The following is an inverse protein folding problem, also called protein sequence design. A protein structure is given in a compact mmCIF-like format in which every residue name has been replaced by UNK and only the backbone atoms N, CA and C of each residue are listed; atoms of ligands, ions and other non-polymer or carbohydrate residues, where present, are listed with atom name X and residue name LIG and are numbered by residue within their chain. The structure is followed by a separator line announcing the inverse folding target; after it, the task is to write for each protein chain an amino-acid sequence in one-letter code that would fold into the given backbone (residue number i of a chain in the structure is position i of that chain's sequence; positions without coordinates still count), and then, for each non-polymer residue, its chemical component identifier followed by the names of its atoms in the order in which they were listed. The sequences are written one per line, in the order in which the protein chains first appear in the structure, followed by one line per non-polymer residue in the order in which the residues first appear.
data_IF_207630469701
#
_entry.id   IF_207630469701
#
_cell.length_a   1.000
_cell.length_b   1.000
_cell.length_c   1.000
_cell.angle_alpha   90.00
_cell.angle_beta   90.00
_cell.angle_gamma   90.00
#
_symmetry.space_group_name_H-M   'P 1'
#
loop_
_entity.id
_entity.type
_entity.pdbx_description
1 polymer ?
#
# COMPACT_ATOMS: atom_id res chain seq x y z
N UNK A 1 60.45 0.45 -12.27
CA UNK A 1 59.76 0.54 -10.87
C UNK A 1 58.30 0.06 -11.73
N UNK A 2 57.97 -1.11 -11.88
CA UNK A 2 56.62 -1.30 -11.74
C UNK A 2 55.51 -0.98 -10.79
N UNK A 3 54.62 -0.79 -10.99
CA UNK A 3 53.60 -0.50 -9.50
C UNK A 3 52.58 -1.88 -9.65
N UNK A 4 52.69 -2.88 -8.97
CA UNK A 4 51.95 -3.99 -8.52
C UNK A 4 50.72 -3.25 -8.18
N UNK A 5 50.02 -3.24 -9.01
CA UNK A 5 48.31 -3.32 -9.24
C UNK A 5 48.11 -4.22 -8.28
N UNK A 6 47.64 -3.70 -7.04
CA UNK A 6 46.66 -4.67 -5.98
C UNK A 6 45.52 -5.69 -6.29
N UNK A 7 45.63 -6.81 -5.79
CA UNK A 7 44.66 -7.05 -6.42
C UNK A 7 43.14 -6.82 -5.28
N UNK A 8 41.96 -6.21 -6.27
CA UNK A 8 41.08 -5.92 -5.51
C UNK A 8 40.09 -7.37 -4.22
N UNK A 9 40.20 -6.76 -2.88
CA UNK A 9 39.51 -7.86 -1.65
C UNK A 9 38.58 -8.56 -2.39
N UNK A 10 38.94 -9.98 -2.51
CA UNK A 10 37.41 -10.97 -2.81
C UNK A 10 36.99 -10.46 -2.03
N UNK A 11 35.45 -10.33 -2.06
CA UNK A 11 34.60 -9.92 -0.63
C UNK A 11 34.49 -11.35 -0.53
N UNK A 12 34.41 -11.70 1.41
CA UNK A 12 34.38 -13.12 1.76
C UNK A 12 32.82 -12.79 1.29
N UNK A 13 32.66 -14.33 1.22
CA UNK A 13 31.20 -15.15 0.61
C UNK A 13 30.50 -15.59 1.99
N UNK A 14 29.11 -14.99 2.33
CA UNK A 14 28.85 -16.11 3.80
C UNK A 14 28.54 -17.09 4.22
N UNK A 15 29.04 -17.31 4.93
CA UNK A 15 29.12 -19.00 5.67
C UNK A 15 27.41 -19.29 5.13
N UNK A 16 27.15 -20.96 5.08
CA UNK A 16 26.53 -21.39 5.15
C UNK A 16 24.96 -21.35 6.85
N UNK A 17 26.18 -20.73 8.06
CA UNK A 17 25.46 -20.65 9.19
C UNK A 17 24.72 -19.03 8.92
N UNK A 18 25.40 -18.28 8.34
CA UNK A 18 25.04 -17.01 8.33
C UNK A 18 24.03 -16.70 7.40
N UNK A 19 23.99 -17.49 6.54
CA UNK A 19 22.70 -17.35 5.43
C UNK A 19 21.42 -18.15 5.94
N UNK A 20 21.50 -19.07 6.78
CA UNK A 20 20.93 -19.95 7.74
C UNK A 20 20.31 -18.56 9.06
N UNK A 21 20.47 -17.96 9.83
CA UNK A 21 20.52 -17.12 10.43
C UNK A 21 20.13 -15.96 10.21
N UNK A 22 20.48 -15.39 8.71
CA UNK A 22 19.66 -14.19 7.84
C UNK A 22 18.55 -14.66 7.49
N UNK A 23 18.12 -16.10 7.64
CA UNK A 23 17.26 -16.63 6.54
C UNK A 23 15.53 -16.65 7.82
N UNK A 24 16.22 -16.91 9.23
CA UNK A 24 15.54 -16.60 10.16
C UNK A 24 14.97 -15.62 10.54
N UNK A 25 16.06 -14.77 10.48
CA UNK A 25 15.54 -13.09 10.77
C UNK A 25 14.47 -12.39 9.73
N UNK A 26 14.90 -12.97 8.36
CA UNK A 26 14.03 -12.42 7.23
C UNK A 26 12.31 -12.79 7.78
N UNK A 27 12.18 -14.54 7.99
CA UNK A 27 11.03 -14.87 8.39
C UNK A 27 10.39 -14.35 9.82
N UNK A 28 11.20 -13.96 10.92
CA UNK A 28 10.77 -13.05 11.78
C UNK A 28 9.92 -11.68 11.50
N UNK A 29 11.30 -10.89 10.57
CA UNK A 29 10.65 -9.16 9.66
C UNK A 29 9.07 -10.03 9.14
N UNK A 30 9.08 -10.96 8.46
CA UNK A 30 7.89 -10.81 6.86
C UNK A 30 6.91 -11.57 8.26
N UNK A 31 6.71 -11.90 8.98
CA UNK A 31 5.38 -12.72 9.67
C UNK A 31 5.02 -11.39 10.55
N UNK A 32 5.70 -10.57 11.24
CA UNK A 32 5.71 -9.61 11.68
C UNK A 32 4.81 -8.61 11.15
N UNK A 33 4.91 -8.17 10.06
CA UNK A 33 4.77 -7.12 9.67
C UNK A 33 4.27 -7.40 7.42
N UNK A 34 3.54 -8.43 7.60
CA UNK A 34 3.18 -9.07 6.40
C UNK A 34 1.75 -8.41 6.25
N UNK A 35 1.18 -7.95 4.80
CA UNK A 35 2.45 -8.25 3.54
C UNK A 35 3.21 -7.01 3.24
N UNK A 36 4.25 -7.10 2.83
CA UNK A 36 5.30 -6.27 2.65
C UNK A 36 6.40 -6.39 1.07
N UNK A 37 6.68 -5.40 0.78
CA UNK A 37 7.38 -5.53 0.01
C UNK A 37 8.81 -5.99 -0.14
N UNK A 38 9.80 -6.02 -1.08
CA UNK A 38 11.10 -6.60 -1.39
C UNK A 38 11.95 -5.85 -0.46
N UNK A 39 11.41 -4.47 -1.01
CA UNK A 39 12.23 -3.55 -0.50
C UNK A 39 11.97 -3.01 1.35
N UNK A 40 10.93 -3.04 1.55
CA UNK A 40 10.36 -3.03 2.81
C UNK A 40 11.09 -4.07 3.79
N UNK A 41 11.13 -5.00 3.41
CA UNK A 41 12.42 -6.03 3.87
C UNK A 41 13.81 -5.86 3.50
N UNK A 42 14.06 -5.19 2.78
CA UNK A 42 15.64 -4.65 2.79
C UNK A 42 15.79 -3.77 3.79
N UNK A 43 15.16 -2.78 4.09
CA UNK A 43 14.84 -1.68 4.48
C UNK A 43 15.02 -2.39 6.44
N UNK A 44 14.03 -2.82 6.58
CA UNK A 44 13.81 -4.01 7.73
C UNK A 44 15.09 -4.58 8.28
N UNK A 45 15.59 -5.31 7.49
CA UNK A 45 16.97 -6.01 7.55
C UNK A 45 18.10 -5.33 7.81
N UNK A 46 17.84 -4.10 6.87
CA UNK A 46 19.17 -3.34 7.80
C UNK A 46 18.98 -2.63 8.70
N UNK A 47 17.44 -2.17 9.30
CA UNK A 47 17.45 -1.47 10.19
C UNK A 47 18.04 -2.30 11.71
N UNK A 48 17.40 -3.56 11.49
CA UNK A 48 17.76 -4.43 12.34
C UNK A 48 18.92 -5.03 12.35
N UNK A 49 19.98 -4.40 12.23
CA UNK A 49 21.70 -4.65 11.86
C UNK A 49 21.87 -5.79 10.89
N UNK A 50 20.74 -7.10 10.12
CA UNK A 50 20.77 -8.34 10.12
C UNK A 50 21.97 -7.90 8.54
N UNK A 51 21.73 -7.05 7.80
CA UNK A 51 22.75 -6.92 6.51
C UNK A 51 22.78 -5.19 6.61
N UNK A 52 23.84 -4.89 5.81
CA UNK A 52 24.75 -3.68 5.40
C UNK A 52 23.68 -3.03 4.15
N UNK A 53 23.42 -1.49 3.91
CA UNK A 53 22.71 -0.77 3.44
C UNK A 53 23.64 -1.38 1.64
N UNK A 54 23.34 -2.03 1.03
CA UNK A 54 24.41 -1.99 -0.41
C UNK A 54 23.21 -2.98 -1.32
N UNK A 55 23.34 -2.30 -2.61
CA UNK A 55 22.83 -2.85 -3.70
C UNK A 55 23.35 -4.74 -4.18
N UNK A 56 24.14 -5.15 -3.47
CA UNK A 56 24.79 -6.36 -3.62
C UNK A 56 23.99 -6.90 -2.65
N UNK A 57 23.75 -6.57 -1.27
CA UNK A 57 22.85 -6.82 0.17
C UNK A 57 21.06 -7.09 -0.07
N UNK A 58 20.76 -6.14 -0.99
CA UNK A 58 19.64 -6.02 -1.65
C UNK A 58 19.44 -7.45 -2.66
N UNK A 59 20.46 -7.61 -3.42
CA UNK A 59 19.91 -8.96 -4.31
C UNK A 59 20.27 -10.35 -3.73
N UNK A 60 20.85 -10.16 -2.53
CA UNK A 60 20.89 -11.39 -1.19
C UNK A 60 19.55 -11.37 -0.84
N UNK A 61 18.71 -10.41 -0.54
CA UNK A 61 17.85 -10.71 0.34
C UNK A 61 16.57 -10.58 -0.67
N UNK A 62 16.38 -9.94 -1.74
CA UNK A 62 15.54 -10.57 -2.56
C UNK A 62 15.68 -12.53 -3.17
N UNK A 63 17.05 -12.29 -3.49
CA UNK A 63 17.10 -13.77 -3.76
C UNK A 63 16.97 -15.33 -2.35
N UNK A 64 16.91 -14.86 -1.39
CA UNK A 64 16.22 -15.27 -0.08
C UNK A 64 14.73 -15.74 0.05
N UNK A 65 14.46 -14.37 0.15
CA UNK A 65 12.67 -14.36 -0.25
C UNK A 65 12.27 -15.43 -0.82
N UNK A 66 12.89 -14.95 -2.00
CA UNK A 66 12.19 -16.12 -3.26
C UNK A 66 12.45 -17.59 -2.87
N UNK A 67 13.43 -18.00 -2.30
CA UNK A 67 13.96 -19.50 -2.07
C UNK A 67 12.81 -19.75 -1.13
N UNK A 68 12.54 -18.97 0.60
CA UNK A 68 12.06 -19.33 1.78
C UNK A 68 10.13 -19.18 0.83
N UNK A 69 9.83 -18.47 -0.37
CA UNK A 69 8.88 -18.38 -0.35
C UNK A 69 8.78 -20.17 -1.37
N UNK A 70 9.21 -20.72 -2.47
CA UNK A 70 9.76 -21.66 -2.99
C UNK A 70 9.89 -23.14 -2.15
N UNK A 71 10.20 -22.96 -0.94
CA UNK A 71 10.27 -23.75 0.24
C UNK A 71 9.51 -24.12 0.78
N UNK A 72 8.29 -23.15 0.83
CA UNK A 72 7.30 -23.19 1.40
C UNK A 72 6.90 -22.22 2.71
N UNK A 73 8.29 -22.16 3.10
CA UNK A 73 8.55 -21.27 4.77
C UNK A 73 7.92 -20.01 5.29
N UNK A 74 7.45 -18.88 4.05
CA UNK A 74 6.70 -18.39 4.05
C UNK A 74 5.52 -18.46 2.44
N UNK A 75 4.31 -17.80 3.11
CA UNK A 75 3.26 -17.59 1.55
C UNK A 75 3.75 -16.91 0.86
N UNK A 76 3.26 -17.02 -0.31
CA UNK A 76 3.78 -16.17 -1.47
C UNK A 76 2.86 -14.54 -1.04
N UNK A 77 1.88 -14.84 -0.66
CA UNK A 77 0.98 -13.46 -0.14
C UNK A 77 1.16 -13.19 0.72
N UNK A 78 2.65 -13.28 1.28
CA UNK A 78 3.43 -12.29 2.57
C UNK A 78 4.36 -11.32 1.77
N UNK A 79 4.36 -11.19 0.37
CA UNK A 79 4.95 -10.22 0.06
C UNK A 79 4.24 -9.80 -1.55
N UNK A 80 4.50 -8.75 -1.54
CA UNK A 80 3.56 -7.64 -2.07
C UNK A 80 4.42 -7.50 -3.28
N UNK A 81 3.98 -7.50 -4.95
CA UNK A 81 4.65 -6.87 -5.96
C UNK A 81 3.61 -6.10 -6.42
N UNK A 82 3.48 -4.98 -6.66
CA UNK A 82 2.55 -4.50 -7.46
C UNK A 82 2.33 -4.52 -8.92
N UNK A 83 3.45 -4.98 -10.08
CA UNK A 83 4.12 -4.53 -10.69
C UNK A 83 3.43 -5.49 -12.32
N UNK A 84 2.41 -6.71 -11.44
CA UNK A 84 1.85 -7.82 -12.05
C UNK A 84 0.12 -7.56 -11.95
N UNK A 85 -0.41 -6.83 -13.42
CA UNK A 85 -1.88 -7.37 -12.98
C UNK A 85 -1.88 -8.14 -14.08
N UNK A 86 -3.26 -9.10 -13.41
CA UNK A 86 -4.08 -10.14 -14.22
C UNK A 86 -5.24 -9.61 -13.68
N UNK A 87 -6.67 -9.08 -14.40
CA UNK A 87 -7.26 -9.08 -14.46
C UNK A 87 -8.83 -10.44 -15.31
N UNK A 88 -8.54 -10.77 -14.14
CA UNK A 88 -9.61 -12.14 -14.57
C UNK A 88 -11.42 -11.38 -13.75
N UNK A 89 -12.26 -11.85 -15.28
CA UNK A 89 -13.38 -11.91 -14.42
C UNK A 89 -13.93 -12.67 -13.48
N UNK A 90 -14.55 -12.24 -12.44
CA UNK A 90 -15.12 -13.32 -11.19
C UNK A 90 -16.23 -14.33 -12.25
N UNK A 91 -15.66 -15.54 -12.46
CA UNK A 91 -16.76 -16.50 -12.76
C UNK A 91 -17.30 -17.43 -12.13
N UNK A 92 -17.92 -18.27 -11.84
CA UNK A 92 -18.79 -19.40 -10.96
C UNK A 92 -18.92 -20.80 -11.36
N UNK A 93 -18.32 -21.81 -11.22
CA UNK A 93 -18.77 -23.35 -11.46
C UNK A 93 -20.35 -23.59 -11.54
N UNK A 94 -20.89 -22.88 -11.51
CA UNK A 94 -22.63 -23.36 -11.01
C UNK A 94 -22.70 -21.96 -10.30
N UNK A 95 -24.75 -22.31 -9.92
CA UNK A 95 -25.34 -21.59 -8.92
C UNK A 95 -24.92 -21.61 -7.71
N UNK A 96 -24.51 -22.57 -7.16
CA UNK A 96 -24.47 -22.55 -5.60
C UNK A 96 -22.83 -22.10 -5.48
N UNK A 97 -22.29 -22.20 -6.42
CA UNK A 97 -20.53 -21.51 -5.95
C UNK A 97 -21.11 -20.05 -6.42
N UNK A 98 -22.03 -19.57 -7.04
CA UNK A 98 -22.15 -17.75 -7.37
C UNK A 98 -23.04 -17.64 -5.90
N UNK A 99 -23.79 -18.44 -5.32
CA UNK A 99 -24.64 -18.04 -4.15
C UNK A 99 -24.00 -18.05 -2.94
N UNK A 100 -22.88 -18.99 -2.42
CA UNK A 100 -21.83 -18.89 -1.74
C UNK A 100 -20.72 -17.84 -1.98
N UNK A 101 -20.43 -17.32 -2.97
CA UNK A 101 -19.73 -15.67 -3.41
C UNK A 101 -20.76 -14.97 -2.89
N UNK A 102 -21.90 -14.67 -3.06
CA UNK A 102 -22.88 -13.43 -3.07
C UNK A 102 -22.89 -13.43 -1.59
N UNK A 103 -23.37 -13.97 -0.93
CA UNK A 103 -23.21 -14.40 0.64
C UNK A 103 -21.45 -13.78 1.48
N UNK A 104 -20.54 -14.35 1.29
CA UNK A 104 -19.25 -14.06 1.37
C UNK A 104 -18.94 -12.29 1.12
N UNK A 105 -19.61 -11.82 0.12
CA UNK A 105 -19.19 -10.91 -0.47
C UNK A 105 -20.26 -9.61 -0.41
N UNK A 106 -21.14 -10.06 -0.05
CA UNK A 106 -22.27 -8.78 0.90
C UNK A 106 -21.66 -7.99 1.48
N UNK A 107 -21.75 -6.68 1.49
CA UNK A 107 -21.46 -5.32 2.14
C UNK A 107 -21.89 -4.33 1.67
N UNK A 108 -22.67 -3.68 3.13
CA UNK A 108 -23.12 -2.37 2.55
C UNK A 108 -22.36 -1.59 2.90
N UNK A 109 -22.51 -0.44 1.28
CA UNK A 109 -21.66 0.74 1.51
C UNK A 109 -21.49 1.66 3.06
N UNK A 110 -20.26 1.79 3.51
CA UNK A 110 -19.85 1.74 4.47
C UNK A 110 -20.02 3.64 4.95
N UNK A 111 -19.94 4.18 3.59
CA UNK A 111 -19.92 5.84 3.43
C UNK A 111 -20.63 5.85 3.30
N UNK A 112 -22.21 5.60 2.96
CA UNK A 112 -23.38 6.06 2.44
C UNK A 112 -23.78 6.88 3.53
N UNK A 113 -23.76 6.85 4.49
CA UNK A 113 -24.28 7.31 5.71
C UNK A 113 -23.36 8.22 6.96
N UNK A 114 -22.14 7.98 6.35
CA UNK A 114 -21.00 9.27 6.84
C UNK A 114 -21.35 10.62 6.27
N UNK A 115 -20.77 11.71 7.01
CA UNK A 115 -20.51 13.24 6.46
C UNK A 115 -19.73 13.38 5.53
N UNK A 116 -18.26 12.68 5.29
CA UNK A 116 -17.46 12.39 4.95
C UNK A 116 -17.50 12.03 3.62
N UNK A 117 -16.21 12.07 2.43
CA UNK A 117 -16.30 11.07 1.42
C UNK A 117 -14.35 10.94 1.78
N UNK A 118 -14.02 9.93 1.57
CA UNK A 118 -12.76 9.35 2.16
C UNK A 118 -11.98 8.70 0.72
N UNK A 119 -10.71 9.24 0.35
CA UNK A 119 -10.53 8.50 -0.22
C UNK A 119 -8.50 8.44 -0.73
N UNK A 120 -7.63 7.48 -0.83
CA UNK A 120 -6.30 6.86 -0.77
C UNK A 120 -5.44 7.00 -1.88
N UNK A 121 -4.39 8.02 -2.04
CA UNK A 121 -3.74 8.04 -3.21
C UNK A 121 -2.14 7.42 -2.68
N UNK A 122 -2.17 6.19 -3.65
CA UNK A 122 -0.72 5.49 -4.00
C UNK A 122 0.27 6.41 -4.59
N UNK A 123 1.49 6.78 -4.74
CA UNK A 123 2.01 7.44 -5.59
C UNK A 123 2.59 6.08 -6.27
N UNK A 124 3.10 5.05 -5.72
CA UNK A 124 4.09 3.58 -6.45
C UNK A 124 3.03 2.44 -5.71
N UNK A 125 3.34 2.02 -7.01
CA UNK A 125 2.33 0.45 -6.93
C UNK A 125 2.85 -0.68 -6.19
N UNK A 126 4.48 -0.21 -5.66
CA UNK A 126 4.94 -1.12 -4.84
C UNK A 126 4.20 -1.44 -3.65
N UNK A 127 3.48 -0.92 -2.91
CA UNK A 127 3.05 -0.08 -1.44
C UNK A 127 1.51 -0.16 -1.86
N UNK A 128 0.57 -0.60 -2.80
CA UNK A 128 -0.76 -0.56 -2.87
C UNK A 128 -1.29 -1.71 -2.38
N UNK A 129 0.08 -2.90 -2.17
CA UNK A 129 -0.58 -4.15 -1.30
C UNK A 129 -0.42 -3.81 0.13
N UNK A 130 0.21 -2.96 0.60
CA UNK A 130 0.18 -2.39 1.97
C UNK A 130 -1.21 -1.60 2.48
N UNK A 131 -1.08 -0.90 1.49
CA UNK A 131 -2.34 -0.11 1.53
C UNK A 131 -4.21 -0.80 1.64
N UNK A 132 -4.04 -1.54 1.11
CA UNK A 132 -5.11 -1.96 0.33
C UNK A 132 -5.77 -2.85 1.36
N UNK A 133 -4.64 -3.20 2.55
CA UNK A 133 -5.06 -4.47 3.17
C UNK A 133 -6.02 -3.30 4.49
N UNK A 134 -5.76 -2.21 4.56
CA UNK A 134 -6.39 -1.47 5.35
C UNK A 134 -7.53 -0.80 4.80
N UNK A 135 -7.65 -0.21 3.42
CA UNK A 135 -8.78 0.33 2.34
C UNK A 135 -9.44 -0.58 2.01
N UNK A 136 -9.47 -2.26 2.07
CA UNK A 136 -10.22 -3.15 1.63
C UNK A 136 -11.11 -3.49 2.86
N UNK A 137 -10.87 -2.83 3.97
CA UNK A 137 -11.61 -3.35 5.28
C UNK A 137 -12.26 -2.71 5.84
N UNK A 138 -11.90 -1.10 5.40
CA UNK A 138 -13.14 0.25 5.69
C UNK A 138 -13.84 0.10 4.28
N UNK A 139 -13.70 0.15 3.29
CA UNK A 139 -14.57 0.23 2.09
C UNK A 139 -14.17 1.43 1.47
N UNK A 140 -12.85 2.07 1.51
CA UNK A 140 -12.73 3.12 0.49
C UNK A 140 -11.30 2.52 -0.66
N UNK A 141 -11.47 3.56 -1.57
CA UNK A 141 -11.19 3.74 -2.14
C UNK A 141 -9.46 3.89 -2.52
N UNK A 142 -8.54 2.80 -2.97
CA UNK A 142 -7.56 3.10 -3.42
C UNK A 142 -6.71 3.38 -4.91
N UNK A 143 -6.41 4.92 -5.14
CA UNK A 143 -5.74 5.28 -6.23
C UNK A 143 -4.33 4.98 -6.51
N UNK A 144 -4.07 4.31 -7.24
CA UNK A 144 -2.72 4.30 -7.54
C UNK A 144 -2.21 5.18 -8.54
N UNK A 145 -1.13 6.19 -8.44
CA UNK A 145 -1.12 7.04 -9.44
C UNK A 145 0.41 6.88 -10.35
N UNK A 146 1.01 6.02 -10.21
CA UNK A 146 2.22 5.77 -10.20
C UNK A 146 3.54 7.23 -11.13
N UNK A 147 3.48 7.72 -9.66
CA UNK A 147 4.24 9.11 -10.64
C UNK A 147 2.78 10.25 -10.79
N UNK A 148 3.07 10.44 -12.01
CA UNK A 148 2.15 11.23 -12.55
C UNK A 148 0.40 10.77 -13.08
N UNK A 149 -0.25 11.50 -12.49
CA UNK A 149 -1.58 10.83 -12.88
C UNK A 149 -1.60 10.46 -14.28
N UNK A 150 -2.49 9.99 -15.10
CA UNK A 150 -3.28 10.28 -16.30
C UNK A 150 -4.28 11.32 -16.45
N UNK A 151 -4.19 12.53 -17.40
CA UNK A 151 -5.77 13.17 -17.11
C UNK A 151 -7.02 12.36 -16.90
N UNK A 152 -7.11 11.25 -17.69
CA UNK A 152 -8.15 10.36 -18.00
C UNK A 152 -9.07 10.39 -16.40
N UNK A 153 -7.53 9.55 -15.33
CA UNK A 153 -7.83 8.53 -14.24
C UNK A 153 -8.36 9.88 -13.31
N UNK A 154 -7.69 11.19 -13.35
CA UNK A 154 -8.36 12.35 -12.19
C UNK A 154 -9.40 12.87 -12.88
N UNK A 155 -9.40 12.51 -14.20
CA UNK A 155 -10.78 13.14 -14.76
C UNK A 155 -12.12 12.51 -14.24
N UNK A 156 -12.48 10.82 -14.36
CA UNK A 156 -13.08 9.89 -13.48
C UNK A 156 -13.50 10.42 -11.92
N UNK A 157 -12.04 10.35 -10.99
CA UNK A 157 -12.01 10.50 -10.05
C UNK A 157 -12.72 11.73 -9.37
N UNK A 158 -12.84 12.47 -10.04
CA UNK A 158 -13.09 14.47 -9.88
C UNK A 158 -14.93 14.11 -10.20
N UNK A 159 -15.37 13.22 -11.20
CA UNK A 159 -16.63 13.05 -11.56
C UNK A 159 -17.34 12.35 -10.32
N UNK A 160 -16.82 11.44 -9.64
CA UNK A 160 -17.04 10.38 -8.66
C UNK A 160 -17.72 11.26 -7.62
N UNK A 161 -16.24 12.08 -7.07
CA UNK A 161 -16.19 13.10 -6.02
C UNK A 161 -17.41 14.36 -6.36
N UNK A 162 -17.70 14.92 -7.47
CA UNK A 162 -18.77 15.94 -7.72
C UNK A 162 -20.19 14.99 -7.55
N UNK A 163 -20.19 13.96 -8.27
CA UNK A 163 -21.73 12.98 -7.75
C UNK A 163 -21.90 12.57 -6.29
N UNK A 164 -21.00 12.32 -5.79
CA UNK A 164 -21.13 11.72 -3.81
C UNK A 164 -21.58 13.23 -3.32
N UNK A 165 -21.20 14.43 -3.87
CA UNK A 165 -21.53 15.34 -3.13
C UNK A 165 -20.86 15.74 -1.47
N UNK A 166 -20.34 15.30 -1.19
CA UNK A 166 -20.19 15.12 0.17
C UNK A 166 -18.50 16.11 0.58
N UNK A 167 -17.96 16.37 1.56
CA UNK A 167 -16.66 16.84 1.91
C UNK A 167 -16.09 15.91 1.87
N UNK A 168 -14.63 16.47 1.03
CA UNK A 168 -14.04 15.00 0.31
C UNK A 168 -12.09 14.84 0.45
N UNK A 169 -12.14 14.34 1.53
CA UNK A 169 -10.92 14.00 1.87
C UNK A 169 -9.73 12.99 1.49
N UNK A 170 -8.83 13.32 1.08
CA UNK A 170 -8.18 12.74 0.02
C UNK A 170 -6.43 12.75 0.75
N UNK A 171 -6.09 11.55 1.16
CA UNK A 171 -5.05 10.67 1.80
C UNK A 171 -3.93 10.73 0.61
N UNK A 172 -2.73 11.56 0.74
CA UNK A 172 -1.99 10.99 -0.71
C UNK A 172 -0.27 10.37 0.14
N UNK A 173 0.40 9.03 -0.45
CA UNK A 173 1.32 8.14 0.17
C UNK A 173 2.51 8.29 -0.89
N UNK A 174 3.50 9.29 -0.86
CA UNK A 174 4.61 9.09 -2.02
C UNK A 174 5.60 9.33 -1.26
N UNK A 175 7.12 9.53 -1.52
CA UNK A 175 8.16 8.99 -1.15
C UNK A 175 8.66 10.64 -1.56
N UNK A 176 9.28 11.17 0.14
CA UNK A 176 10.37 12.46 -0.43
C UNK A 176 11.41 12.48 -1.11
N UNK A 177 10.86 13.08 -1.86
CA UNK A 177 11.48 13.07 -3.34
C UNK A 177 11.08 14.15 -4.10
N UNK A 178 12.03 15.29 -5.09
CA UNK A 178 11.51 15.92 -5.45
C UNK A 178 10.18 15.45 -6.83
N UNK A 179 10.01 14.43 -7.37
CA UNK A 179 9.45 14.45 -8.18
C UNK A 179 7.95 14.05 -7.35
N UNK A 180 8.29 12.91 -6.27
CA UNK A 180 7.11 12.21 -5.20
C UNK A 180 6.06 13.84 -4.88
N UNK A 181 7.04 14.94 -4.08
CA UNK A 181 6.48 16.11 -4.09
C UNK A 181 5.30 16.75 -5.00
N UNK A 182 6.42 16.96 -6.42
CA UNK A 182 5.43 17.21 -7.07
C UNK A 182 4.00 16.70 -7.75
N UNK A 183 4.40 15.61 -7.99
CA UNK A 183 2.99 14.40 -8.05
C UNK A 183 1.93 14.57 -7.18
N UNK A 184 2.32 14.85 -6.16
CA UNK A 184 1.38 15.26 -4.84
C UNK A 184 0.32 16.58 -5.39
N UNK A 185 1.08 17.36 -5.89
CA UNK A 185 0.90 18.99 -6.26
C UNK A 185 0.06 19.09 -7.27
N UNK A 186 0.22 17.69 -8.13
CA UNK A 186 -0.27 18.11 -9.66
C UNK A 186 -1.39 17.42 -10.00
N UNK A 187 -1.73 16.04 -8.63
CA UNK A 187 -2.90 15.60 -8.34
C UNK A 187 -3.95 16.50 -7.52
N UNK A 188 -3.28 17.19 -6.59
CA UNK A 188 -4.16 18.19 -6.16
C UNK A 188 -4.80 19.45 -6.51
N UNK A 189 -3.95 20.06 -8.18
CA UNK A 189 -4.15 21.18 -8.69
C UNK A 189 -5.06 20.94 -9.27
N UNK A 190 -4.90 19.79 -10.11
CA UNK A 190 -5.94 18.83 -11.15
C UNK A 190 -7.47 18.38 -10.58
N UNK A 191 -7.40 17.42 -9.50
CA UNK A 191 -8.88 17.40 -8.99
C UNK A 191 -9.17 18.60 -8.85
N UNK A 192 -8.99 19.30 -7.84
CA UNK A 192 -9.42 20.88 -7.82
C UNK A 192 -10.06 21.85 -9.47
N UNK A 193 -9.02 21.48 -10.33
CA UNK A 193 -9.49 22.46 -11.31
C UNK A 193 -10.75 21.75 -11.93
N UNK A 194 -11.06 20.07 -12.06
CA UNK A 194 -11.91 19.28 -13.03
C UNK A 194 -13.21 19.59 -11.60
N UNK A 195 -13.01 19.14 -10.86
CA UNK A 195 -13.82 19.57 -9.59
C UNK A 195 -14.11 21.01 -8.54
N UNK A 196 -14.40 22.21 -9.42
CA UNK A 196 -14.02 23.29 -8.36
C UNK A 196 -14.95 23.88 -7.81
N UNK A 197 -16.39 23.31 -7.76
CA UNK A 197 -17.18 23.89 -6.63
C UNK A 197 -17.21 22.28 -5.46
N UNK A 198 -16.36 21.31 -5.71
CA UNK A 198 -16.58 20.31 -4.45
C UNK A 198 -15.47 20.71 -3.35
N UNK A 199 -16.21 20.35 -2.25
CA UNK A 199 -14.96 20.69 -0.93
C UNK A 199 -13.98 19.52 -0.66
N UNK A 200 -12.89 19.61 -1.66
CA UNK A 200 -11.72 19.06 -1.46
C UNK A 200 -10.82 19.42 -0.25
N UNK A 201 -10.46 18.19 0.28
CA UNK A 201 -9.49 18.44 1.39
C UNK A 201 -8.21 17.67 0.91
N UNK A 202 -7.08 18.09 0.49
CA UNK A 202 -6.04 17.17 0.00
C UNK A 202 -4.45 17.23 1.26
N UNK A 203 -4.13 15.97 1.83
CA UNK A 203 -3.01 15.85 2.25
C UNK A 203 -1.93 14.81 2.00
N UNK A 204 -0.86 15.08 2.34
CA UNK A 204 0.01 14.22 1.67
C UNK A 204 0.46 13.93 2.81
N UNK A 205 0.41 12.67 3.53
CA UNK A 205 0.31 11.98 4.86
C UNK A 205 1.59 11.06 5.08
N UNK A 206 2.21 10.94 3.76
CA UNK A 206 3.54 10.51 4.02
C UNK A 206 4.20 10.37 2.19
N UNK A 207 5.47 10.64 2.62
CA UNK A 207 6.80 10.56 4.01
C UNK A 207 7.15 12.65 4.35
N UNK A 208 6.58 12.62 5.44
CA UNK A 208 6.97 14.37 6.03
C UNK A 208 8.63 14.14 7.00
N UNK A 209 8.91 15.07 6.48
CA UNK A 209 9.94 15.54 7.20
C UNK A 209 9.95 15.07 8.70
N UNK A 210 9.28 15.18 9.70
CA UNK A 210 8.59 15.12 10.72
C UNK A 210 9.14 13.52 11.09
N UNK A 211 8.42 13.25 10.11
CA UNK A 211 8.55 11.21 9.96
C UNK A 211 9.80 10.74 10.04
N UNK A 212 10.55 11.26 9.09
CA UNK A 212 12.20 10.80 8.92
C UNK A 212 13.14 11.05 10.04
N UNK A 213 12.91 12.17 10.66
CA UNK A 213 13.28 12.35 11.93
C UNK A 213 13.27 11.73 13.39
N UNK A 214 11.79 11.69 13.20
CA UNK A 214 11.06 11.18 14.23
C UNK A 214 11.22 9.48 14.22
N UNK A 215 11.51 8.58 13.27
CA UNK A 215 11.49 7.58 12.91
C UNK A 215 12.77 6.98 12.32
N UNK A 216 13.97 8.25 12.63
CA UNK A 216 15.01 7.94 11.46
C UNK A 216 15.38 7.01 10.76
N UNK A 217 14.23 7.46 9.55
CA UNK A 217 14.79 7.25 8.35
C UNK A 217 15.30 6.54 7.39
N UNK A 218 15.59 5.95 6.90
CA UNK A 218 16.95 5.42 6.23
C UNK A 218 16.82 6.56 4.75
N UNK A 219 17.55 7.38 4.50
CA UNK A 219 17.78 8.18 3.70
C UNK A 219 18.87 8.03 3.11
N UNK A 220 18.63 8.95 1.62
CA UNK A 220 19.76 8.72 0.42
C UNK A 220 20.14 10.41 -0.13
N UNK A 221 21.05 10.46 -0.27
CA UNK A 221 21.43 11.70 -1.34
C UNK A 221 20.19 11.56 -2.49
N UNK A 222 19.96 13.09 -2.71
CA UNK A 222 19.20 13.42 -3.98
C UNK A 222 19.38 13.05 -5.10
N UNK A 223 18.77 12.65 -6.03
CA UNK A 223 19.58 12.42 -7.25
C UNK A 223 19.75 13.90 -7.94
N UNK A 224 20.38 14.63 -9.31
CA UNK A 224 19.81 15.28 -9.68
C UNK A 224 19.02 14.74 -10.78
N UNK A 225 17.62 15.78 -10.95
CA UNK A 225 16.40 15.58 -12.11
C UNK A 225 16.02 16.87 -12.32
N UNK A 226 14.89 16.44 -13.61
CA UNK A 226 14.36 18.15 -13.86
C UNK A 226 13.69 18.69 -13.00
N UNK A 227 13.24 17.72 -11.75
CA UNK A 227 12.66 18.20 -10.81
C UNK A 227 13.40 18.67 -8.96
N UNK A 228 14.19 18.72 -9.51
CA UNK A 228 15.18 18.67 -8.25
C UNK A 228 15.64 20.36 -7.48
N UNK A 229 15.19 21.08 -8.60
CA UNK A 229 14.75 22.59 -8.46
C UNK A 229 14.09 23.36 -7.33
N UNK A 230 14.95 23.46 -6.16
CA UNK A 230 14.39 24.09 -4.90
C UNK A 230 13.58 22.78 -3.87
N UNK A 231 14.30 21.95 -3.87
CA UNK A 231 14.42 20.53 -3.25
C UNK A 231 15.42 20.78 -2.35
N UNK A 232 15.26 20.94 -1.05
CA UNK A 232 16.64 20.81 0.15
C UNK A 232 16.44 19.58 0.62
N UNK A 233 17.80 18.93 1.18
CA UNK A 233 17.83 17.75 2.18
C UNK A 233 17.73 16.26 1.18
N UNK A 234 17.73 15.13 2.24
CA UNK A 234 18.06 14.09 1.46
C UNK A 234 17.03 13.20 1.10
N UNK A 235 16.69 12.20 -0.09
CA UNK A 235 15.42 11.84 -0.42
C UNK A 235 15.11 10.29 0.51
N UNK A 236 13.64 10.21 0.24
CA UNK A 236 13.39 8.78 1.66
C UNK A 236 11.90 8.33 0.71
N UNK A 237 12.51 7.15 0.45
CA UNK A 237 11.58 6.22 0.04
C UNK A 237 10.82 5.92 0.55
N UNK A 238 9.30 5.79 0.34
CA UNK A 238 8.55 5.49 1.17
C UNK A 238 8.45 3.81 1.96
N UNK A 239 9.10 2.84 1.21
CA UNK A 239 9.41 1.69 2.01
C UNK A 239 9.85 1.79 3.25
N UNK A 240 10.78 3.04 3.60
CA UNK A 240 11.29 3.16 4.11
C UNK A 240 10.73 3.14 5.95
N UNK A 241 9.11 3.28 5.42
CA UNK A 241 8.40 3.34 6.85
C UNK A 241 7.85 1.92 6.66
N UNK A 242 7.90 1.40 8.13
CA UNK A 242 7.84 -0.24 8.39
C UNK A 242 6.29 -0.41 7.86
N UNK A 243 5.10 -1.51 7.59
CA UNK A 243 4.42 -1.59 6.91
C UNK A 243 3.01 -1.22 7.97
N UNK A 244 3.65 -1.61 9.19
CA UNK A 244 2.73 -1.55 10.08
C UNK A 244 2.30 0.05 10.54
N UNK A 245 3.23 0.70 10.34
CA UNK A 245 3.40 2.30 10.60
C UNK A 245 2.32 3.09 9.67
N UNK A 246 2.42 1.97 7.99
CA UNK A 246 1.98 2.99 7.32
C UNK A 246 0.35 2.72 7.01
N UNK A 247 0.10 1.37 7.23
CA UNK A 247 -1.27 0.81 7.59
C UNK A 247 -2.13 1.40 8.62
N UNK A 248 -1.33 1.79 10.09
CA UNK A 248 -1.78 2.94 11.04
C UNK A 248 -1.85 4.51 10.53
N UNK A 249 -1.28 4.73 9.62
CA UNK A 249 -1.21 5.95 9.44
C UNK A 249 -2.57 6.38 8.16
N UNK A 250 -2.62 4.82 7.65
CA UNK A 250 -3.84 4.99 6.52
C UNK A 250 -5.07 5.00 7.50
N UNK A 251 -5.22 3.84 8.97
CA UNK A 251 -6.17 3.41 9.61
C UNK A 251 -6.87 5.05 10.40
N UNK A 252 -5.92 5.55 10.86
CA UNK A 252 -5.72 7.05 11.59
C UNK A 252 -6.84 8.15 10.63
N UNK A 253 -6.08 8.44 9.23
CA UNK A 253 -7.10 8.96 8.55
C UNK A 253 -8.11 8.48 7.78
N UNK A 254 -8.74 7.32 7.89
CA UNK A 254 -10.35 6.79 7.89
C UNK A 254 -10.39 6.76 8.94
N UNK A 255 -10.23 6.23 10.51
CA UNK A 255 -11.20 6.64 11.37
C UNK A 255 -11.73 7.77 11.86
N UNK A 256 -10.80 8.79 11.60
CA UNK A 256 -11.15 10.49 12.05
C UNK A 256 -12.54 10.58 11.56
N UNK A 257 -12.75 10.41 10.24
CA UNK A 257 -14.04 10.49 9.66
C UNK A 257 -15.57 9.32 9.58
N UNK A 258 -15.39 8.79 10.76
CA UNK A 258 -16.33 7.91 11.35
C UNK A 258 -16.90 8.04 12.37
N UNK A 259 -18.39 8.15 12.23
CA UNK A 259 -19.08 7.91 13.15
C UNK A 259 -19.73 6.58 14.40
N UNK A 260 -18.82 6.60 15.38
CA UNK A 260 -19.08 5.09 15.44
C UNK A 260 -20.50 4.11 15.65
N UNK A 261 -21.61 5.65 16.18
CA UNK A 261 -23.01 5.11 15.86
C UNK A 261 -23.59 5.00 15.14
N UNK A 262 -22.96 5.61 13.48
CA UNK A 262 -23.66 5.32 12.31
C UNK A 262 -22.58 4.01 11.81
N UNK A 263 -21.21 3.57 11.90
CA UNK A 263 -20.80 2.37 11.89
C UNK A 263 -21.63 1.51 12.11
N UNK A 264 -21.40 1.33 13.52
CA UNK A 264 -22.03 0.00 14.39
C UNK A 264 -23.85 0.02 13.68
N UNK A 265 -24.33 0.68 13.42
CA UNK A 265 -26.00 0.66 12.86
C UNK A 265 -25.69 -0.31 11.04
N UNK A 266 -24.63 0.40 10.58
CA UNK A 266 -24.51 -0.27 9.40
C UNK A 266 -24.03 -1.40 9.30
N UNK A 267 -22.98 -1.94 9.97
CA UNK A 267 -22.57 -3.13 10.71
C UNK A 267 -24.17 -4.25 11.18
N UNK A 268 -24.46 -3.63 12.26
CA UNK A 268 -25.62 -4.56 12.62
C UNK A 268 -26.72 -4.34 11.47
N UNK A 269 -27.01 -3.67 10.42
CA UNK A 269 -28.08 -3.97 9.53
C UNK A 269 -27.20 -4.87 8.29
N UNK A 270 -25.97 -4.73 8.04
CA UNK A 270 -25.61 -5.68 6.96
C UNK A 270 -25.91 -7.26 7.74
N UNK A 271 -25.25 -7.26 8.86
CA UNK A 271 -25.30 -8.81 9.53
C UNK A 271 -26.62 -9.47 9.25
N UNK A 272 -27.94 -8.76 9.45
CA UNK A 272 -28.64 -9.02 9.31
C UNK A 272 -29.44 -9.42 8.13
N UNK A 273 -29.26 -8.58 7.41
CA UNK A 273 -29.38 -8.14 5.44
C UNK A 273 -28.52 -9.82 5.06
N UNK A 274 -27.28 -9.93 5.56
CA UNK A 274 -26.57 -11.01 5.17
C UNK A 274 -26.79 -12.08 5.70
N UNK A 275 -27.82 -12.75 6.92
CA UNK A 275 -28.15 -13.84 7.34
C UNK A 275 -29.85 -14.17 6.34
N UNK A 276 -30.36 -12.61 6.02
CA UNK A 276 -31.69 -13.02 5.75
C UNK A 276 -31.19 -13.00 3.39
N UNK A 277 -29.95 -12.73 3.12
CA UNK A 277 -29.52 -13.16 2.35
C UNK A 277 -29.47 -14.49 2.09
N UNK A 278 -28.86 -14.96 3.09
CA UNK A 278 -28.21 -16.12 3.42
C UNK A 278 -29.73 -17.29 2.85
N UNK A 279 -30.35 -17.16 4.18
CA UNK A 279 -32.11 -18.03 3.79
C UNK A 279 -32.45 -17.57 2.74
N UNK A 280 -32.41 -16.74 1.98
CA UNK A 280 -33.54 -16.50 0.92
C UNK A 280 -32.84 -17.02 -0.21
N UNK A 281 -31.70 -17.37 -0.18
CA UNK A 281 -30.44 -17.80 -1.23
C UNK A 281 -30.36 -20.04 -1.47
N UNK A 282 -30.65 -19.66 0.09
CA UNK A 282 -31.11 -21.43 0.52
C UNK A 282 -32.76 -22.31 -0.13
N UNK A 283 -33.53 -20.84 -0.21
CA UNK A 283 -34.75 -21.56 -0.44
C UNK A 283 -34.92 -21.15 -2.36
N UNK A 284 -33.63 -20.90 -2.52
CA UNK A 284 -33.86 -20.68 -4.25
C UNK A 284 -33.44 -21.88 -5.09
N UNK A 285 -34.40 -22.16 -6.02
CA UNK A 285 -34.64 -23.06 -6.74
C UNK A 285 -34.75 -24.86 -5.97
N UNK A 286 -35.60 -24.37 -4.67
CA UNK A 286 -36.56 -25.82 -4.57
C UNK A 286 -37.56 -25.66 -5.08
N UNK A 287 -37.56 -27.01 -5.89
CA UNK A 287 -39.48 -26.99 -6.35
C UNK A 287 -40.21 -26.89 -5.23
N UNK A 288 -41.65 -26.84 -5.30
CA UNK A 288 -42.54 -26.31 -4.16
C UNK A 288 -43.01 -27.70 -3.91
#
# INVERSE_FOLDING_TARGET
MAELYGSSPVKARRTQQEINSLKLGLVDIVEAEQPMTVRGVFYRSVAAGLIAKTDPSYKVISRLLLQLRRDGVIPYSWITDGTRWQIKPRSFNGMEDARIAMVRMFRRALWNDQDAYVEVFAEKDAIAGILSAVTSEWDVPLNVVRGFASETFLWSVAQDIIAIDKPTYLYHFGDHDPSGLLSAQDVERRLRGFAPDADIHFKRVAVTTAQITKWKLLTRPTKTSTHHRGFEGESVEIDAISATRLRQLVTDCIERHIDPDRLDRVRGVEAVERQSLEIALATWGKPA
#
